data_IF_568110353241
#
_entry.id   IF_568110353241
#
_cell.length_a   1.000
_cell.length_b   1.000
_cell.length_c   1.000
_cell.angle_alpha   90.00
_cell.angle_beta   90.00
_cell.angle_gamma   90.00
#
_symmetry.space_group_name_H-M   'P 1'
#
loop_
_entity.id
_entity.type
_entity.pdbx_description
1 polymer ?
#
# COMPACT_ATOMS: atom_id res chain seq x y z
N UNK A 1 -17.79 -6.73 -7.94
CA UNK A 1 -17.01 -8.16 -7.18
C UNK A 1 -17.99 -8.15 -6.56
N UNK A 2 -18.69 -10.25 -6.55
CA UNK A 2 -19.53 -10.62 -5.26
C UNK A 2 -18.33 -11.64 -4.72
N UNK A 3 -18.80 -11.92 -3.57
CA UNK A 3 -17.92 -12.93 -2.81
C UNK A 3 -18.94 -13.60 -1.62
N UNK A 4 -18.74 -14.74 -1.43
CA UNK A 4 -19.25 -14.93 -0.31
C UNK A 4 -18.27 -15.60 0.41
N UNK A 5 -18.72 -15.74 1.98
CA UNK A 5 -18.08 -16.48 3.19
C UNK A 5 -18.89 -17.85 3.36
N UNK A 6 -17.98 -18.67 3.57
CA UNK A 6 -18.38 -20.21 3.50
C UNK A 6 -17.40 -21.02 4.64
N UNK A 7 -18.16 -21.78 5.19
CA UNK A 7 -17.24 -22.64 6.29
C UNK A 7 -17.83 -24.21 6.23
N UNK A 8 -17.18 -25.26 6.99
CA UNK A 8 -17.81 -26.66 6.89
C UNK A 8 -18.42 -26.06 8.78
N UNK A 9 -19.91 -26.89 8.01
CA UNK A 9 -20.99 -26.89 9.28
C UNK A 9 -19.91 -27.42 10.68
N UNK A 10 -20.13 -26.56 12.03
CA UNK A 10 -19.46 -26.65 12.88
C UNK A 10 -18.12 -25.98 13.15
N UNK A 11 -17.54 -25.46 11.71
CA UNK A 11 -15.96 -25.03 12.04
C UNK A 11 -16.40 -23.57 12.38
N UNK A 12 -15.15 -23.18 12.72
CA UNK A 12 -14.93 -22.08 13.29
C UNK A 12 -14.28 -20.74 12.70
N UNK A 13 -14.03 -20.89 11.61
CA UNK A 13 -13.15 -19.60 10.97
C UNK A 13 -13.69 -19.90 9.32
N UNK A 14 -14.35 -18.66 8.54
CA UNK A 14 -14.57 -18.90 6.90
C UNK A 14 -13.72 -18.66 6.06
N UNK A 15 -13.83 -18.85 4.68
CA UNK A 15 -12.97 -18.54 3.97
C UNK A 15 -13.72 -17.93 2.96
N UNK A 16 -13.36 -16.66 2.07
CA UNK A 16 -13.84 -15.95 1.43
C UNK A 16 -13.58 -16.80 0.29
N UNK A 17 -14.77 -16.61 -0.89
CA UNK A 17 -14.42 -17.63 -1.88
C UNK A 17 -15.48 -16.59 -3.24
N UNK A 18 -14.73 -16.45 -4.38
CA UNK A 18 -15.10 -15.26 -5.06
C UNK A 18 -16.32 -16.14 -6.27
N UNK A 19 -17.76 -14.97 -6.34
CA UNK A 19 -18.24 -15.33 -7.16
C UNK A 19 -18.85 -15.08 -8.55
N UNK A 20 -18.44 -15.70 -9.29
CA UNK A 20 -18.64 -15.69 -11.23
C UNK A 20 -19.50 -15.11 -10.74
N UNK A 21 -19.24 -13.75 -12.55
CA UNK A 21 -20.76 -13.13 -12.41
C UNK A 21 -22.05 -13.51 -12.80
N UNK A 22 -21.96 -14.58 -13.15
CA UNK A 22 -23.12 -15.35 -13.94
C UNK A 22 -24.46 -15.31 -12.79
N UNK A 23 -25.64 -15.66 -13.29
CA UNK A 23 -26.64 -16.69 -12.27
C UNK A 23 -26.59 -17.76 -11.31
N UNK A 24 -27.04 -17.48 -10.52
CA UNK A 24 -26.74 -19.02 -9.45
C UNK A 24 -27.50 -19.93 -10.17
N UNK A 25 -27.37 -20.79 -10.36
CA UNK A 25 -27.73 -22.02 -10.87
C UNK A 25 -27.51 -23.42 -9.95
N UNK A 26 -27.87 -24.42 -10.29
CA UNK A 26 -27.29 -25.31 -9.69
C UNK A 26 -25.97 -26.13 -9.97
N UNK A 27 -25.30 -26.07 -10.92
CA UNK A 27 -24.41 -25.63 -11.54
C UNK A 27 -23.02 -24.92 -11.23
N UNK A 28 -23.51 -23.34 -10.73
CA UNK A 28 -22.81 -22.52 -10.16
C UNK A 28 -22.95 -22.93 -8.52
N UNK A 29 -23.74 -24.16 -7.78
CA UNK A 29 -23.60 -23.76 -6.20
C UNK A 29 -22.66 -25.37 -6.43
N UNK A 30 -22.17 -25.86 -7.35
CA UNK A 30 -21.22 -27.14 -6.96
C UNK A 30 -20.21 -26.83 -7.19
N UNK A 31 -19.86 -25.65 -8.58
CA UNK A 31 -18.84 -24.80 -8.51
C UNK A 31 -18.35 -24.44 -7.51
N UNK A 32 -19.28 -23.41 -6.74
CA UNK A 32 -18.70 -22.82 -5.95
C UNK A 32 -17.96 -24.25 -4.60
N UNK A 33 -18.67 -24.95 -4.56
CA UNK A 33 -18.29 -26.11 -3.85
C UNK A 33 -17.39 -26.42 -4.00
N UNK A 34 -16.76 -26.69 -4.89
CA UNK A 34 -15.50 -27.20 -5.49
C UNK A 34 -14.23 -26.21 -5.06
N UNK A 35 -14.45 -24.77 -5.78
CA UNK A 35 -13.88 -23.76 -5.02
C UNK A 35 -13.61 -23.82 -3.90
N UNK A 36 -14.50 -24.11 -2.74
CA UNK A 36 -14.28 -24.06 -1.56
C UNK A 36 -12.98 -24.91 -0.87
N UNK A 37 -13.71 -26.08 -1.34
CA UNK A 37 -13.08 -27.23 -1.05
C UNK A 37 -11.29 -26.92 -1.32
N UNK A 38 -11.01 -26.17 -2.51
CA UNK A 38 -9.89 -26.07 -2.88
C UNK A 38 -8.95 -25.05 -2.70
N UNK A 39 -9.70 -24.06 -2.22
CA UNK A 39 -9.34 -22.76 -0.95
C UNK A 39 -8.86 -23.39 0.55
N UNK A 40 -9.85 -24.37 0.82
CA UNK A 40 -9.94 -24.96 2.41
C UNK A 40 -8.37 -25.61 2.10
N UNK A 41 -8.11 -26.36 1.25
CA UNK A 41 -6.55 -27.43 0.72
C UNK A 41 -5.63 -26.82 0.71
N UNK A 42 -5.52 -25.43 -0.06
CA UNK A 42 -4.58 -24.55 -0.33
C UNK A 42 -4.42 -23.88 1.56
N UNK A 43 -5.56 -23.41 2.08
CA UNK A 43 -4.90 -23.09 3.55
C UNK A 43 -5.12 -23.90 4.59
N UNK A 44 -5.37 -25.02 4.34
CA UNK A 44 -5.45 -25.59 5.81
C UNK A 44 -4.56 -27.06 5.42
N UNK A 45 -3.91 -27.17 4.00
CA UNK A 45 -3.77 -28.88 3.80
C UNK A 45 -4.52 -30.20 3.00
N UNK A 46 -5.57 -29.67 3.72
CA UNK A 46 -6.55 -30.68 3.98
C UNK A 46 -8.20 -30.04 3.48
N UNK A 47 -8.96 -31.09 2.83
CA UNK A 47 -10.64 -30.87 2.72
C UNK A 47 -11.08 -31.74 2.96
N UNK A 48 -12.77 -31.71 3.29
CA UNK A 48 -13.60 -32.76 3.94
C UNK A 48 -14.25 -33.24 2.42
N UNK A 49 -14.76 -34.38 2.89
CA UNK A 49 -15.60 -35.01 1.88
C UNK A 49 -16.73 -34.15 1.48
N UNK A 50 -17.42 -34.86 0.73
CA UNK A 50 -18.43 -34.55 -0.40
C UNK A 50 -19.81 -34.36 0.97
N UNK A 51 -19.61 -35.06 1.23
CA UNK A 51 -20.89 -35.51 2.71
C UNK A 51 -21.12 -34.13 3.67
N UNK A 52 -19.59 -33.84 3.74
CA UNK A 52 -19.09 -32.68 4.73
C UNK A 52 -20.26 -31.71 4.55
N UNK A 53 -21.20 -31.11 5.28
CA UNK A 53 -22.16 -29.71 5.11
C UNK A 53 -21.17 -29.08 5.56
N UNK A 54 -21.32 -27.82 3.74
CA UNK A 54 -20.52 -26.72 4.29
C UNK A 54 -22.00 -25.37 3.93
N UNK A 55 -22.07 -24.51 4.99
CA UNK A 55 -22.85 -23.25 5.37
C UNK A 55 -22.24 -22.05 4.51
N UNK A 56 -23.31 -20.85 4.54
CA UNK A 56 -22.73 -19.51 3.33
C UNK A 56 -23.19 -18.79 4.49
N UNK A 57 -22.08 -18.40 5.55
CA UNK A 57 -22.10 -17.49 6.71
C UNK A 57 -22.72 -15.86 6.36
N UNK A 58 -21.93 -15.23 5.03
CA UNK A 58 -22.05 -14.03 4.78
C UNK A 58 -21.89 -14.16 2.77
N UNK A 59 -22.33 -12.66 2.70
CA UNK A 59 -22.50 -11.98 1.03
C UNK A 59 -22.26 -11.40 1.38
N UNK A 60 -20.98 -10.83 0.55
CA UNK A 60 -20.48 -9.75 0.33
C UNK A 60 -20.25 -9.16 -0.99
N UNK A 61 -20.31 -7.84 -1.54
CA UNK A 61 -20.55 -7.05 -2.20
C UNK A 61 -19.73 -5.91 -2.14
N UNK A 62 -18.90 -5.63 -3.57
CA UNK A 62 -17.96 -4.17 -3.86
C UNK A 62 -18.23 -4.12 -4.97
N UNK A 63 -19.55 -2.90 -5.23
CA UNK A 63 -19.10 -1.87 -6.49
C UNK A 63 -18.11 -1.09 -6.16
N UNK A 64 -18.39 -0.85 -7.39
CA UNK A 64 -17.02 0.76 -7.67
C UNK A 64 -17.57 1.22 -8.70
N UNK A 65 -17.75 2.82 -9.02
CA UNK A 65 -17.95 3.72 -9.73
C UNK A 65 -16.90 4.45 -10.85
N UNK A 66 -17.15 3.49 -11.63
CA UNK A 66 -15.50 4.13 -12.78
C UNK A 66 -15.11 5.54 -12.96
N UNK A 67 -16.75 6.52 -12.75
CA UNK A 67 -16.79 7.83 -12.82
C UNK A 67 -16.47 7.97 -11.77
N UNK A 68 -16.23 8.23 -10.89
CA UNK A 68 -16.02 8.47 -9.75
C UNK A 68 -14.24 8.83 -9.37
N UNK A 69 -13.59 9.91 -10.11
CA UNK A 69 -12.45 10.50 -10.46
C UNK A 69 -12.17 11.13 -9.12
N UNK A 70 -11.74 10.83 -8.33
CA UNK A 70 -10.79 11.57 -7.13
C UNK A 70 -9.76 11.71 -8.21
N UNK A 71 -9.17 13.13 -7.90
CA UNK A 71 -8.14 13.90 -8.67
C UNK A 71 -6.90 12.85 -8.77
N UNK A 72 -6.78 12.72 -9.99
CA UNK A 72 -5.10 11.69 -10.31
C UNK A 72 -3.96 12.05 -9.90
N UNK A 73 -3.88 13.34 -9.81
CA UNK A 73 -3.03 14.53 -9.34
C UNK A 73 -3.66 15.33 -8.63
N UNK A 74 -3.53 15.37 -7.19
CA UNK A 74 -2.93 16.66 -6.10
C UNK A 74 -1.66 17.56 -6.31
N UNK A 75 -1.87 18.44 -7.15
CA UNK A 75 -0.77 19.16 -7.20
C UNK A 75 -0.53 20.05 -6.01
N UNK A 76 0.95 20.31 -5.46
CA UNK A 76 0.97 20.82 -4.71
C UNK A 76 1.20 22.12 -4.51
N UNK A 77 1.07 23.35 -3.73
CA UNK A 77 1.14 24.77 -4.01
C UNK A 77 2.49 25.33 -3.45
N UNK A 78 3.76 25.26 -4.38
CA UNK A 78 4.69 25.41 -4.21
C UNK A 78 5.15 26.73 -3.98
N UNK A 79 5.46 27.37 -2.76
CA UNK A 79 5.44 28.59 -2.74
C UNK A 79 7.73 28.20 -2.35
N UNK A 80 8.01 29.30 -2.97
CA UNK A 80 9.65 29.35 -2.63
C UNK A 80 9.61 29.76 -1.45
N UNK A 81 10.56 28.69 -0.44
CA UNK A 81 10.87 29.52 0.98
C UNK A 81 12.33 29.64 1.09
N UNK A 82 12.62 30.81 2.46
CA UNK A 82 14.50 31.03 2.44
C UNK A 82 14.88 29.72 2.79
N UNK A 83 16.33 29.60 2.11
CA UNK A 83 16.93 28.09 2.26
C UNK A 83 17.72 28.39 3.27
N UNK A 84 17.90 27.98 4.55
CA UNK A 84 19.29 28.13 5.79
C UNK A 84 20.33 27.43 5.81
N UNK A 85 21.20 27.16 6.61
CA UNK A 85 22.01 26.35 6.53
C UNK A 85 22.12 25.81 8.45
N UNK A 86 22.11 24.38 8.64
CA UNK A 86 22.31 23.74 10.08
C UNK A 86 23.26 23.29 10.03
N UNK A 87 24.02 23.13 11.15
CA UNK A 87 24.69 21.64 11.98
C UNK A 87 23.72 20.74 12.22
N UNK A 88 23.61 19.48 11.91
CA UNK A 88 22.54 18.66 12.20
C UNK A 88 23.62 17.34 12.10
N UNK A 89 22.86 16.48 12.99
CA UNK A 89 24.22 15.31 14.05
C UNK A 89 23.42 14.06 12.68
N UNK A 90 24.34 13.23 12.01
CA UNK A 90 23.49 11.92 11.42
C UNK A 90 24.38 10.94 12.09
N UNK A 91 24.36 10.72 13.07
CA UNK A 91 24.87 9.30 13.92
C UNK A 91 26.46 9.26 14.02
N UNK A 92 26.73 8.33 14.66
CA UNK A 92 28.83 8.16 15.09
C UNK A 92 29.42 7.84 13.72
N UNK A 93 28.97 7.28 12.65
CA UNK A 93 29.26 7.35 11.35
C UNK A 93 29.65 8.81 10.71
N UNK A 94 28.81 9.29 10.96
CA UNK A 94 28.57 11.18 9.71
C UNK A 94 29.25 12.13 10.74
N UNK A 95 28.69 12.41 12.19
CA UNK A 95 28.97 13.29 13.00
C UNK A 95 27.94 14.49 12.35
N UNK A 96 28.25 15.73 13.13
CA UNK A 96 27.79 17.13 12.36
C UNK A 96 27.94 17.62 11.12
N UNK A 97 27.15 17.93 10.65
CA UNK A 97 27.46 18.35 8.86
C UNK A 97 26.61 19.30 8.39
N UNK A 98 26.91 20.23 8.03
CA UNK A 98 26.43 21.58 7.73
C UNK A 98 25.19 21.20 6.42
N UNK A 99 24.16 21.52 6.72
CA UNK A 99 22.73 20.66 6.31
C UNK A 99 22.04 21.55 6.01
N UNK A 100 21.57 21.94 4.34
CA UNK A 100 20.54 22.67 4.04
C UNK A 100 19.46 22.65 4.42
N UNK A 101 18.60 23.20 4.84
CA UNK A 101 17.20 23.53 5.21
C UNK A 101 16.41 24.38 4.12
N UNK A 102 15.57 23.56 3.24
CA UNK A 102 15.06 24.32 1.83
C UNK A 102 13.65 23.93 2.26
N UNK A 103 12.79 24.57 1.43
CA UNK A 103 11.15 24.18 1.59
C UNK A 103 11.04 23.31 0.12
N UNK A 104 9.68 22.89 0.33
CA UNK A 104 9.51 21.98 -0.50
C UNK A 104 9.39 21.79 -1.94
N UNK A 105 9.66 23.42 -2.56
CA UNK A 105 9.47 24.07 -3.35
C UNK A 105 11.16 24.08 -4.30
N UNK A 106 11.58 23.92 -3.44
CA UNK A 106 13.43 23.63 -3.84
C UNK A 106 14.16 22.72 -4.09
N UNK A 107 13.24 21.48 -3.42
CA UNK A 107 13.49 20.45 -4.06
C UNK A 107 13.03 20.14 -5.37
N UNK A 108 13.79 19.67 -6.65
CA UNK A 108 13.43 19.94 -7.76
C UNK A 108 13.19 18.25 -8.44
N UNK A 109 12.77 18.35 -9.87
CA UNK A 109 12.71 17.05 -10.14
C UNK A 109 13.81 15.83 -10.37
N UNK A 110 14.77 16.66 -10.43
CA UNK A 110 16.03 16.17 -10.55
C UNK A 110 16.49 15.82 -8.88
N UNK A 111 17.24 14.37 -8.73
CA UNK A 111 18.01 13.71 -7.74
C UNK A 111 18.92 14.68 -7.25
N UNK A 112 18.83 15.33 -5.97
CA UNK A 112 19.58 16.20 -5.03
C UNK A 112 20.07 14.73 -4.03
N UNK A 113 20.98 14.94 -3.97
CA UNK A 113 21.84 14.33 -2.94
C UNK A 113 21.98 14.49 -1.64
N UNK A 114 21.64 13.77 -0.53
CA UNK A 114 21.49 14.19 0.97
C UNK A 114 22.96 14.54 1.34
N UNK A 115 23.91 15.35 2.67
CA UNK A 115 21.90 15.69 3.53
C UNK A 115 21.50 17.14 3.11
N UNK A 116 19.73 16.87 2.97
CA UNK A 116 19.28 17.99 3.26
C UNK A 116 18.16 17.56 3.85
N UNK A 117 17.52 18.46 5.15
CA UNK A 117 16.27 19.00 5.80
C UNK A 117 15.00 19.64 5.04
N UNK A 118 14.32 18.95 4.46
CA UNK A 118 13.03 19.83 4.11
C UNK A 118 11.81 19.90 5.12
N UNK A 119 11.72 21.25 4.90
CA UNK A 119 10.67 21.93 5.91
C UNK A 119 9.45 22.26 5.21
N UNK A 120 8.30 21.66 5.75
CA UNK A 120 6.95 22.18 5.52
C UNK A 120 5.74 22.54 6.85
N UNK A 121 5.06 23.27 6.25
CA UNK A 121 3.99 23.72 7.61
C UNK A 121 3.54 22.49 7.97
N UNK A 122 3.51 21.31 7.57
CA UNK A 122 2.76 20.29 8.48
C UNK A 122 3.77 19.22 8.92
N UNK A 123 5.19 19.84 8.43
CA UNK A 123 6.18 18.32 8.57
C UNK A 123 7.40 18.60 8.27
N UNK A 124 8.40 17.88 8.83
CA UNK A 124 9.85 18.11 8.37
C UNK A 124 10.30 16.51 7.82
N UNK A 125 11.14 16.51 6.62
CA UNK A 125 11.48 15.14 6.08
C UNK A 125 12.97 15.30 5.92
N UNK A 126 14.03 14.67 6.48
CA UNK A 126 15.34 14.35 6.56
C UNK A 126 15.57 13.44 5.79
N UNK A 127 16.47 13.60 4.98
CA UNK A 127 17.54 13.36 3.57
C UNK A 127 18.91 13.06 3.78
N UNK A 128 19.52 11.45 4.58
CA UNK A 128 20.40 11.69 5.31
C UNK A 128 21.81 11.79 4.39
N UNK A 129 23.03 11.78 4.37
CA UNK A 129 24.22 11.91 3.59
C UNK A 129 23.94 10.80 2.53
N UNK A 130 23.84 9.66 2.86
CA UNK A 130 23.96 8.51 1.93
C UNK A 130 22.34 8.00 1.67
N UNK A 131 21.41 8.98 1.20
CA UNK A 131 20.32 8.90 0.39
C UNK A 131 20.35 10.13 -0.71
N UNK A 132 19.45 9.81 -1.22
CA UNK A 132 18.63 11.01 -2.41
C UNK A 132 17.27 11.44 -2.54
N UNK A 133 16.88 12.69 -2.78
CA UNK A 133 15.36 13.06 -2.66
C UNK A 133 15.64 14.33 -4.15
N UNK A 134 13.91 13.85 -4.66
CA UNK A 134 13.73 14.37 -5.75
C UNK A 134 11.84 14.45 -5.58
N UNK A 135 11.46 15.38 -6.58
CA UNK A 135 9.59 15.52 -6.70
C UNK A 135 9.94 14.83 -7.85
N UNK A 136 8.57 13.30 -7.37
CA UNK A 136 7.69 12.85 -8.59
C UNK A 136 6.75 13.93 -9.62
N UNK A 137 5.90 13.29 -10.61
CA UNK A 137 5.15 13.86 -11.40
C UNK A 137 3.71 14.24 -10.38
N UNK A 138 3.81 13.89 -9.58
CA UNK A 138 2.64 14.30 -8.44
C UNK A 138 2.92 14.97 -7.05
N UNK A 139 3.83 15.70 -7.39
CA UNK A 139 4.93 16.26 -6.24
C UNK A 139 5.03 15.64 -4.77
N UNK A 140 5.41 14.34 -4.79
CA UNK A 140 5.42 13.83 -3.89
C UNK A 140 7.10 13.64 -3.32
N UNK A 141 7.30 13.99 -2.39
CA UNK A 141 8.99 13.92 -2.46
C UNK A 141 9.62 12.43 -2.35
N UNK A 142 9.92 11.73 -2.97
CA UNK A 142 10.62 10.47 -3.27
C UNK A 142 12.06 10.33 -2.84
N UNK A 143 12.43 10.02 -1.71
CA UNK A 143 13.41 9.37 -0.71
C UNK A 143 14.33 8.00 -1.09
N UNK A 144 15.30 8.30 -1.83
CA UNK A 144 16.13 6.69 -2.19
C UNK A 144 17.16 6.66 -1.34
N UNK A 145 16.70 5.72 0.00
CA UNK A 145 18.39 5.27 0.46
C UNK A 145 19.04 4.33 -0.45
N UNK A 146 20.57 4.72 0.32
CA UNK A 146 21.05 3.66 -0.78
C UNK A 146 21.23 2.71 0.58
N UNK A 147 21.11 1.44 0.30
CA UNK A 147 21.42 0.29 0.97
C UNK A 147 22.58 0.18 1.27
N UNK A 148 23.22 0.53 2.52
CA UNK A 148 24.17 0.28 3.35
C UNK A 148 24.55 -1.33 2.70
N UNK A 149 25.79 -1.67 2.27
CA UNK A 149 26.12 -2.69 2.49
C UNK A 149 26.20 -3.10 4.11
N UNK A 150 25.61 -3.95 4.63
CA UNK A 150 25.99 -4.32 6.28
C UNK A 150 27.65 -5.09 6.18
#
# INVERSE_FOLDING_TARGET
MRQVEMRYLGQAFELIIDLDDGHLSTEARSELRARFDAEHERRFGHRFDEHNAVEIVALRLRASDPDHVVPARLRHALKPSETTSRPVWFGKRYGFIETAVVGRAEVTRERQAGPVIVEEYEGTTVVPPDASVFRDEFDNLVVDLQRGVA
#
